data_IF_966058138078
#
_entry.id   IF_966058138078
#
_cell.length_a   1.000
_cell.length_b   1.000
_cell.length_c   1.000
_cell.angle_alpha   90.00
_cell.angle_beta   90.00
_cell.angle_gamma   90.00
#
_symmetry.space_group_name_H-M   'P 1'
#
loop_
_entity.id
_entity.type
_entity.pdbx_description
1 polymer ?
#
# COMPACT_ATOMS: atom_id res chain seq x y z
N UNK A 1 -21.00 -25.56 -18.53
CA UNK A 1 -21.10 -24.49 -18.57
C UNK A 1 -21.24 -23.93 -16.77
N UNK A 2 -20.47 -23.31 -16.19
CA UNK A 2 -20.56 -23.13 -14.72
C UNK A 2 -20.94 -21.38 -14.80
N UNK A 3 -21.71 -20.66 -14.58
CA UNK A 3 -22.16 -19.65 -14.62
C UNK A 3 -21.18 -19.16 -13.30
N UNK A 4 -20.14 -18.22 -13.33
CA UNK A 4 -19.70 -17.10 -12.31
C UNK A 4 -20.93 -16.58 -11.96
N UNK A 5 -21.37 -17.35 -10.32
CA UNK A 5 -22.00 -16.33 -9.29
C UNK A 5 -21.29 -15.09 -8.80
N UNK A 6 -21.93 -14.26 -9.67
CA UNK A 6 -20.73 -12.68 -8.96
C UNK A 6 -22.22 -12.15 -7.78
N UNK A 7 -21.43 -11.58 -6.87
CA UNK A 7 -22.53 -11.21 -5.93
C UNK A 7 -22.85 -9.76 -6.68
N UNK A 8 -23.78 -8.91 -6.52
CA UNK A 8 -24.19 -7.72 -6.32
C UNK A 8 -23.28 -6.74 -5.56
N UNK A 9 -24.17 -5.22 -5.89
CA UNK A 9 -23.77 -4.27 -5.06
C UNK A 9 -24.33 -4.37 -3.76
N UNK A 10 -25.43 -5.39 -3.40
CA UNK A 10 -25.97 -5.17 -2.21
C UNK A 10 -25.47 -6.25 -1.04
N UNK A 11 -25.32 -6.89 -2.39
CA UNK A 11 -24.33 -8.36 -1.16
C UNK A 11 -23.00 -7.96 -0.84
N UNK A 12 -21.86 -7.08 -1.87
CA UNK A 12 -20.50 -6.00 -1.09
C UNK A 12 -20.82 -5.53 -0.23
N UNK A 13 -22.03 -4.30 -0.50
CA UNK A 13 -22.13 -3.77 0.65
C UNK A 13 -22.55 -4.43 2.28
N UNK A 14 -23.62 -5.62 2.31
CA UNK A 14 -23.25 -6.57 3.41
C UNK A 14 -22.12 -6.94 3.59
N UNK A 15 -21.73 -7.73 2.90
CA UNK A 15 -20.29 -8.21 3.22
C UNK A 15 -19.19 -7.82 3.89
N UNK A 16 -19.06 -5.67 3.42
CA UNK A 16 -18.46 -4.87 4.07
C UNK A 16 -18.68 -4.45 5.18
N UNK A 17 -19.78 -4.42 5.51
CA UNK A 17 -20.32 -4.33 6.98
C UNK A 17 -20.50 -5.26 8.21
N UNK A 18 -20.05 -6.89 7.30
CA UNK A 18 -20.03 -8.10 8.39
C UNK A 18 -18.32 -7.99 8.66
N UNK A 19 -17.47 -7.22 7.40
CA UNK A 19 -16.08 -7.29 7.70
C UNK A 19 -15.37 -6.40 8.74
N UNK A 20 -15.88 -5.20 8.38
CA UNK A 20 -15.75 -4.18 9.80
C UNK A 20 -15.83 -4.80 10.99
N UNK A 21 -16.32 -5.87 11.77
CA UNK A 21 -16.57 -6.41 13.02
C UNK A 21 -14.84 -6.98 12.98
N UNK A 22 -14.14 -7.41 11.58
CA UNK A 22 -12.86 -7.99 12.13
C UNK A 22 -11.68 -6.84 12.32
N UNK A 23 -11.87 -5.60 11.69
CA UNK A 23 -11.06 -4.95 12.04
C UNK A 23 -11.00 -3.72 13.04
N UNK A 24 -10.27 -3.91 13.65
CA UNK A 24 -10.27 -3.24 14.77
C UNK A 24 -8.23 -2.45 14.64
N UNK A 25 -7.44 -2.94 13.75
CA UNK A 25 -6.53 -2.21 13.88
C UNK A 25 -5.76 -2.28 12.37
N UNK A 26 -5.03 -1.27 11.99
CA UNK A 26 -4.03 -1.69 10.35
C UNK A 26 -3.26 -2.79 10.79
N UNK A 27 -2.83 -3.42 11.53
CA UNK A 27 -2.18 -4.83 11.28
C UNK A 27 -3.45 -5.49 11.39
N UNK A 28 -4.92 -5.47 11.61
CA UNK A 28 -5.55 -6.61 11.26
C UNK A 28 -5.97 -6.89 9.97
N UNK A 29 -5.63 -5.89 9.23
CA UNK A 29 -6.23 -5.61 8.00
C UNK A 29 -4.79 -6.36 7.24
N UNK A 30 -3.74 -6.26 7.43
CA UNK A 30 -2.87 -7.21 6.72
C UNK A 30 -2.79 -8.63 6.96
N UNK A 31 -3.59 -9.16 8.15
CA UNK A 31 -3.76 -9.79 8.71
C UNK A 31 -4.64 -11.19 7.90
N UNK A 32 -5.63 -10.55 7.91
CA UNK A 32 -6.73 -11.00 6.65
C UNK A 32 -6.88 -10.88 5.41
N UNK A 33 -5.49 -10.24 4.73
CA UNK A 33 -4.93 -10.18 3.44
C UNK A 33 -3.73 -11.33 3.39
N UNK A 34 -3.09 -11.75 4.47
CA UNK A 34 -2.03 -12.93 4.86
C UNK A 34 -2.84 -14.05 5.00
N UNK A 35 -3.96 -14.16 5.37
CA UNK A 35 -4.88 -15.82 6.05
C UNK A 35 -5.43 -15.73 4.40
N UNK A 36 -5.83 -14.82 3.94
CA UNK A 36 -6.65 -14.99 2.21
C UNK A 36 -5.55 -15.19 1.18
N UNK A 37 -4.14 -15.19 1.74
CA UNK A 37 -3.02 -15.29 1.02
C UNK A 37 -2.94 -14.53 -0.23
N UNK A 38 -3.23 -13.15 0.60
CA UNK A 38 -2.85 -12.03 -0.47
C UNK A 38 -1.94 -11.33 0.12
N UNK A 39 -0.58 -10.79 -0.49
CA UNK A 39 0.38 -10.08 0.26
C UNK A 39 -0.18 -8.69 0.15
N UNK A 40 0.11 -8.43 1.63
CA UNK A 40 -0.12 -6.96 1.91
C UNK A 40 0.50 -5.79 1.06
N UNK A 41 1.84 -6.33 0.61
CA UNK A 41 2.40 -4.93 0.61
C UNK A 41 2.06 -5.05 -0.81
N UNK A 42 1.41 -6.00 -1.94
CA UNK A 42 0.93 -5.72 -3.51
C UNK A 42 -0.63 -4.95 -3.28
N UNK A 43 -1.25 -4.89 -2.61
CA UNK A 43 -2.64 -4.57 -2.10
C UNK A 43 -2.50 -2.73 -1.51
N UNK A 44 -2.41 -1.93 -2.64
CA UNK A 44 -1.95 -0.45 -2.56
C UNK A 44 -3.50 -0.04 -1.17
N UNK A 45 -4.91 -0.37 -1.08
CA UNK A 45 -6.01 0.12 -0.77
C UNK A 45 -5.42 -0.19 0.93
N UNK A 46 -4.76 -1.28 1.52
CA UNK A 46 -4.52 -2.11 2.94
C UNK A 46 -3.98 -0.82 3.74
N UNK A 47 -3.25 0.25 3.32
CA UNK A 47 -2.18 1.56 3.95
C UNK A 47 -3.14 2.55 3.75
N UNK A 48 -3.83 3.63 4.46
CA UNK A 48 -4.07 5.02 3.90
C UNK A 48 -5.37 5.19 3.86
N UNK A 49 -6.04 4.08 3.85
CA UNK A 49 -7.83 4.04 3.64
C UNK A 49 -8.45 3.80 4.41
N UNK A 50 -9.94 4.34 5.01
CA UNK A 50 -11.02 4.24 6.13
C UNK A 50 -10.93 2.30 6.12
N UNK A 51 -11.66 2.09 7.07
CA UNK A 51 -11.77 0.75 7.26
C UNK A 51 -12.84 -0.04 6.24
N UNK A 52 -13.84 0.83 6.01
CA UNK A 52 -14.93 0.36 5.06
C UNK A 52 -14.48 0.69 4.06
N UNK A 53 -13.69 1.57 3.50
CA UNK A 53 -13.28 1.50 1.87
C UNK A 53 -12.11 0.50 1.37
N UNK A 54 -11.21 -0.30 2.54
CA UNK A 54 -10.18 -1.41 2.85
C UNK A 54 -11.16 -2.27 2.70
N UNK A 55 -12.46 -2.80 3.12
CA UNK A 55 -13.28 -3.71 3.35
C UNK A 55 -13.80 -4.17 1.64
N UNK A 56 -14.54 -2.74 1.66
CA UNK A 56 -14.89 -2.81 0.48
C UNK A 56 -14.46 -3.05 -1.55
N UNK A 57 -13.30 -2.66 -1.19
CA UNK A 57 -11.84 -2.76 -2.49
C UNK A 57 -11.56 -4.23 -2.25
N UNK A 58 -11.42 -4.46 -1.25
CA UNK A 58 -10.83 -5.93 -0.85
C UNK A 58 -11.84 -6.75 -1.87
N UNK A 59 -13.53 -6.55 -1.05
CA UNK A 59 -14.41 -7.81 -1.36
C UNK A 59 -14.80 -7.51 -3.31
N UNK A 60 -14.61 -5.97 -3.72
CA UNK A 60 -14.66 -5.38 -4.96
C UNK A 60 -14.02 -6.42 -5.64
N UNK A 61 -12.79 -5.68 -5.36
CA UNK A 61 -11.55 -6.89 -6.25
C UNK A 61 -11.53 -8.14 -6.44
N UNK A 62 -11.83 -9.09 -5.27
CA UNK A 62 -12.16 -10.32 -5.61
C UNK A 62 -13.45 -10.89 -6.09
N UNK A 63 -14.46 -10.15 -6.14
CA UNK A 63 -16.06 -10.20 -6.69
C UNK A 63 -15.83 -10.08 -8.74
N UNK A 64 -14.81 -8.94 -8.93
CA UNK A 64 -14.73 -8.30 -10.32
C UNK A 64 -13.53 -9.37 -10.80
N UNK A 65 -12.58 -9.61 -10.13
CA UNK A 65 -11.43 -10.61 -11.05
C UNK A 65 -11.68 -12.15 -10.76
N UNK A 66 -13.33 -12.78 -10.18
CA UNK A 66 -13.59 -13.96 -9.59
C UNK A 66 -13.04 -14.92 -9.01
N UNK A 67 -12.00 -13.72 -7.81
CA UNK A 67 -11.12 -15.13 -6.92
C UNK A 67 -12.72 -15.77 -5.77
N UNK A 68 -13.77 -16.29 -6.44
CA UNK A 68 -14.21 -17.04 -5.40
C UNK A 68 -14.07 -17.64 -4.65
N UNK A 69 -13.12 -18.65 -4.70
CA UNK A 69 -12.49 -18.90 -3.53
C UNK A 69 -12.00 -18.47 -2.29
N UNK A 70 -11.57 -17.27 -2.68
CA UNK A 70 -10.91 -16.27 -1.72
C UNK A 70 -12.33 -15.99 -0.70
N UNK A 71 -13.02 -15.37 -1.45
CA UNK A 71 -14.67 -15.06 -0.57
C UNK A 71 -14.92 -16.29 -0.09
N UNK A 72 -14.96 -16.89 -0.75
CA UNK A 72 -15.56 -18.38 0.27
C UNK A 72 -14.62 -18.24 1.23
N UNK A 73 -13.45 -18.62 1.04
CA UNK A 73 -12.19 -18.59 2.53
C UNK A 73 -13.00 -17.42 3.13
N UNK A 74 -12.66 -15.99 3.49
CA UNK A 74 -13.70 -15.11 3.92
C UNK A 74 -14.65 -15.34 4.73
N UNK A 75 -15.72 -15.93 3.88
CA UNK A 75 -16.79 -15.91 4.64
C UNK A 75 -16.90 -17.28 5.59
N UNK A 76 -16.28 -18.31 4.94
CA UNK A 76 -16.63 -19.43 5.78
C UNK A 76 -15.21 -19.45 7.30
N UNK A 77 -14.08 -19.32 6.67
CA UNK A 77 -12.95 -19.22 7.42
C UNK A 77 -12.88 -18.57 8.45
N UNK A 78 -13.33 -17.04 8.05
CA UNK A 78 -13.29 -16.18 8.80
C UNK A 78 -14.39 -14.95 9.93
N UNK A 79 -15.18 -14.68 9.19
CA UNK A 79 -16.02 -14.34 8.73
C UNK A 79 -17.37 -15.46 9.96
N UNK A 80 -17.63 -16.63 9.43
CA UNK A 80 -18.67 -17.66 10.22
C UNK A 80 -18.45 -17.76 11.60
N UNK A 81 -16.69 -17.99 11.59
CA UNK A 81 -16.42 -18.48 13.38
C UNK A 81 -16.93 -17.20 14.23
N UNK A 82 -16.27 -15.71 13.94
CA UNK A 82 -16.67 -15.01 14.84
C UNK A 82 -18.21 -14.25 14.38
N UNK A 83 -19.02 -14.28 13.41
CA UNK A 83 -20.58 -14.18 13.70
C UNK A 83 -21.16 -15.28 14.43
N UNK A 84 -20.37 -16.46 14.67
CA UNK A 84 -21.25 -17.57 15.20
C UNK A 84 -21.22 -17.18 16.48
N UNK A 85 -20.06 -16.70 17.30
CA UNK A 85 -19.91 -16.74 19.02
C UNK A 85 -20.60 -15.36 19.59
N UNK A 86 -22.10 -15.83 19.05
CA UNK A 86 -22.77 -15.14 20.43
C UNK A 86 -23.61 -13.25 20.17
N UNK A 87 -22.40 -12.43 20.49
CA UNK A 87 -22.55 -11.38 19.91
C UNK A 87 -23.45 -10.36 18.86
N UNK A 88 -22.97 -11.34 17.34
CA UNK A 88 -23.07 -10.89 16.13
C UNK A 88 -23.93 -12.10 15.64
N UNK A 89 -24.62 -12.91 16.20
CA UNK A 89 -25.50 -13.86 15.79
C UNK A 89 -26.68 -13.69 15.21
N UNK A 90 -27.32 -12.54 15.23
CA UNK A 90 -28.65 -11.98 14.01
C UNK A 90 -27.90 -11.69 13.19
N UNK A 91 -26.60 -11.44 12.88
CA UNK A 91 -25.92 -10.93 11.14
C UNK A 91 -25.51 -12.54 10.64
N UNK A 92 -25.64 -13.47 10.92
CA UNK A 92 -25.47 -14.90 10.36
C UNK A 92 -26.36 -15.27 8.99
N UNK A 93 -27.24 -14.63 9.25
CA UNK A 93 -28.59 -15.16 8.39
C UNK A 93 -28.04 -13.96 7.20
N UNK A 94 -27.45 -12.84 7.11
CA UNK A 94 -26.79 -12.29 6.05
C UNK A 94 -25.62 -12.81 5.16
N UNK A 95 -24.91 -13.21 6.37
CA UNK A 95 -23.51 -13.86 5.81
C UNK A 95 -24.43 -15.46 5.33
N UNK A 96 -24.84 -16.05 5.76
CA UNK A 96 -25.84 -17.47 5.15
C UNK A 96 -26.17 -17.27 3.49
N UNK A 97 -27.07 -16.08 3.22
CA UNK A 97 -27.53 -16.12 2.06
C UNK A 97 -26.63 -15.78 0.74
N UNK A 98 -25.03 -14.96 1.65
CA UNK A 98 -24.01 -14.46 0.79
C UNK A 98 -23.33 -15.83 0.12
N UNK A 99 -23.06 -16.56 1.20
CA UNK A 99 -22.33 -18.32 1.14
C UNK A 99 -23.37 -18.78 0.23
N UNK A 100 -24.34 -18.90 0.55
CA UNK A 100 -25.61 -19.68 -0.59
C UNK A 100 -25.68 -19.01 -2.23
N UNK A 101 -25.68 -18.10 -2.31
CA UNK A 101 -25.70 -17.40 -3.61
C UNK A 101 -24.13 -17.77 -4.26
N UNK A 102 -22.90 -17.68 -3.31
CA UNK A 102 -21.59 -18.09 -3.90
C UNK A 102 -21.36 -19.38 -3.92
N UNK A 103 -22.20 -20.20 -3.50
CA UNK A 103 -22.23 -22.10 -3.77
C UNK A 103 -20.58 -22.25 -2.56
N UNK A 104 -20.65 -21.97 -1.39
CA UNK A 104 -19.40 -21.83 -0.72
C UNK A 104 -19.38 -23.10 0.03
N UNK A 105 -18.96 -23.91 0.25
CA UNK A 105 -18.96 -25.30 0.96
C UNK A 105 -18.01 -25.01 2.43
N UNK A 106 -19.08 -24.33 3.53
CA UNK A 106 -18.63 -23.82 4.50
C UNK A 106 -18.26 -25.16 5.88
N UNK A 107 -19.32 -26.65 5.09
CA UNK A 107 -19.05 -27.67 6.08
C UNK A 107 -17.88 -28.06 6.40
N UNK A 108 -16.96 -27.18 6.61
CA UNK A 108 -15.42 -28.10 7.45
C UNK A 108 -15.66 -28.15 8.79
N UNK A 109 -16.30 -29.10 9.41
CA UNK A 109 -15.27 -29.81 10.72
C UNK A 109 -14.19 -29.34 10.93
N UNK A 110 -13.96 -28.42 11.94
CA UNK A 110 -12.81 -28.04 12.39
C UNK A 110 -11.39 -29.17 12.31
N UNK A 111 -10.79 -29.08 11.03
CA UNK A 111 -9.36 -30.15 11.51
C UNK A 111 -8.39 -29.34 12.07
N UNK A 112 -8.36 -29.39 13.60
CA UNK A 112 -7.44 -29.44 14.41
C UNK A 112 -6.39 -29.36 13.72
N UNK A 113 -5.37 -28.06 13.19
CA UNK A 113 -4.73 -28.31 12.88
C UNK A 113 -3.80 -27.79 13.53
N UNK A 114 -2.61 -28.79 14.08
CA UNK A 114 -1.43 -28.20 14.86
C UNK A 114 -0.76 -27.07 14.91
N UNK A 115 -0.88 -26.26 15.60
CA UNK A 115 -0.12 -25.08 15.62
C UNK A 115 1.15 -24.61 15.07
N UNK A 116 1.14 -24.56 13.75
CA UNK A 116 2.80 -24.85 13.20
C UNK A 116 3.87 -24.34 14.03
N UNK A 117 5.02 -25.25 14.19
CA UNK A 117 6.27 -24.97 14.86
C UNK A 117 6.54 -24.36 13.45
N UNK A 118 6.73 -22.64 14.16
CA UNK A 118 7.39 -21.59 12.63
C UNK A 118 8.73 -22.23 12.59
N UNK A 119 8.72 -23.25 11.11
CA UNK A 119 10.33 -23.11 10.64
C UNK A 119 10.69 -21.77 10.37
N UNK A 120 11.91 -21.44 10.68
CA UNK A 120 12.86 -20.60 9.89
C UNK A 120 12.10 -20.31 8.25
N UNK A 121 11.92 -19.19 8.14
CA UNK A 121 11.14 -18.64 7.04
C UNK A 121 12.39 -18.41 6.33
N UNK A 122 13.46 -19.14 5.94
CA UNK A 122 14.43 -19.43 4.77
C UNK A 122 13.73 -19.26 2.98
N UNK A 123 13.33 -18.49 2.41
CA UNK A 123 13.20 -18.62 0.76
C UNK A 123 12.51 -19.64 0.27
N UNK A 124 11.21 -19.73 0.54
CA UNK A 124 10.10 -19.84 -1.02
C UNK A 124 9.45 -18.75 -1.23
N UNK A 125 9.66 -17.74 -2.28
CA UNK A 125 9.04 -16.85 -2.97
C UNK A 125 7.51 -17.44 -3.65
N UNK A 126 6.19 -16.63 -1.93
CA UNK A 126 5.29 -16.70 -2.79
C UNK A 126 5.23 -16.38 -4.44
N UNK A 127 4.31 -17.18 -5.02
CA UNK A 127 4.44 -16.23 -6.37
C UNK A 127 3.31 -15.57 -6.65
N UNK A 128 3.84 -14.24 -7.01
CA UNK A 128 2.96 -13.21 -6.65
C UNK A 128 1.38 -13.23 -7.30
N UNK A 129 0.51 -13.16 -6.33
CA UNK A 129 -0.86 -12.60 -7.07
C UNK A 129 -0.96 -12.04 -8.14
N UNK A 130 -0.24 -10.76 -8.63
CA UNK A 130 -0.20 -10.12 -9.90
C UNK A 130 0.08 -11.16 -10.59
N UNK A 131 1.14 -11.69 -10.84
CA UNK A 131 1.81 -12.72 -12.01
C UNK A 131 0.87 -14.09 -12.59
N UNK A 132 -0.46 -13.96 -11.29
CA UNK A 132 -1.47 -14.97 -11.54
C UNK A 132 -2.52 -14.49 -12.96
N UNK A 133 -2.51 -13.28 -12.57
CA UNK A 133 -3.24 -12.85 -13.57
C UNK A 133 -2.54 -12.67 -15.10
N UNK A 134 -1.61 -12.96 -15.07
CA UNK A 134 -1.31 -13.48 -16.59
C UNK A 134 -1.51 -14.32 -17.06
N UNK A 135 -2.36 -15.32 -16.88
CA UNK A 135 -1.91 -16.82 -17.29
C UNK A 135 -2.88 -17.73 -17.72
N UNK A 136 -4.66 -16.85 -17.76
CA UNK A 136 -5.40 -17.15 -19.14
C UNK A 136 -4.75 -17.26 -20.45
N UNK A 137 -5.04 -18.95 -21.21
CA UNK A 137 -4.59 -18.80 -22.20
C UNK A 137 -5.49 -18.67 -23.66
N UNK A 138 -5.00 -17.86 -24.29
CA UNK A 138 -5.39 -17.75 -25.49
C UNK A 138 -6.54 -17.63 -26.57
N UNK A 139 -6.94 -16.35 -26.65
CA UNK A 139 -7.57 -16.12 -28.28
C UNK A 139 -7.45 -14.57 -28.22
N UNK A 140 -6.65 -13.98 -29.59
CA UNK A 140 -7.10 -14.24 -30.62
C UNK A 140 -5.59 -14.14 -31.82
N UNK A 141 -5.99 -14.81 -32.72
CA UNK A 141 -4.80 -15.00 -33.91
C UNK A 141 -4.64 -13.29 -34.47
N UNK A 142 -3.82 -12.40 -34.49
CA UNK A 142 -4.05 -11.79 -35.50
C UNK A 142 -3.13 -12.01 -36.57
N UNK A 143 -3.55 -12.82 -38.05
CA UNK A 143 -3.30 -12.86 -39.11
C UNK A 143 -2.34 -11.64 -39.94
N UNK A 144 -1.48 -12.19 -40.05
CA UNK A 144 -0.26 -11.27 -40.50
C UNK A 144 -0.96 -10.79 -42.09
N UNK A 145 -0.94 -9.05 -42.43
CA UNK A 145 -1.20 -8.54 -43.10
C UNK A 145 -1.40 -7.06 -42.96
N UNK A 146 -0.18 -6.38 -43.40
CA UNK A 146 -0.08 -4.96 -43.46
C UNK A 146 -0.34 -4.06 -42.79
N UNK A 147 0.10 -4.38 -41.27
CA UNK A 147 0.24 -3.18 -40.02
C UNK A 147 1.41 -2.85 -39.37
N UNK A 148 2.75 -3.48 -40.07
CA UNK A 148 4.01 -3.26 -39.48
C UNK A 148 4.77 -1.51 -39.56
N UNK A 149 4.42 -0.82 -39.94
CA UNK A 149 4.27 0.30 -39.94
C UNK A 149 4.43 1.52 -39.52
N UNK A 150 2.74 1.11 -38.46
CA UNK A 150 2.68 2.28 -37.16
C UNK A 150 3.09 1.66 -36.18
N UNK A 151 3.49 0.65 -35.86
CA UNK A 151 4.10 0.43 -34.57
C UNK A 151 5.51 1.18 -33.99
N UNK A 152 6.14 1.28 -35.38
CA UNK A 152 7.45 1.79 -34.62
C UNK A 152 7.66 3.60 -34.77
N UNK A 153 6.42 4.15 -35.31
CA UNK A 153 6.49 5.53 -34.84
C UNK A 153 5.77 6.06 -33.66
N UNK A 154 5.25 4.66 -32.95
CA UNK A 154 4.57 5.20 -31.83
C UNK A 154 5.40 4.99 -30.52
N UNK A 155 6.71 4.38 -30.64
CA UNK A 155 7.74 4.35 -29.68
C UNK A 155 8.51 5.07 -29.46
N UNK A 156 8.65 5.95 -31.02
CA UNK A 156 9.45 7.21 -30.73
C UNK A 156 8.98 8.21 -30.38
N UNK A 157 7.62 8.60 -29.82
CA UNK A 157 6.55 9.65 -29.77
C UNK A 157 6.47 9.48 -28.44
N UNK A 158 7.13 8.14 -26.92
CA UNK A 158 6.36 8.46 -25.80
C UNK A 158 7.98 9.36 -25.28
N UNK A 159 7.81 10.38 -24.51
CA UNK A 159 8.60 11.31 -24.00
C UNK A 159 9.75 10.35 -23.07
N UNK A 160 10.71 9.98 -23.34
CA UNK A 160 11.97 9.41 -22.18
C UNK A 160 11.62 10.83 -21.01
N UNK A 161 10.50 10.06 -20.29
CA UNK A 161 11.00 10.91 -18.63
C UNK A 161 12.40 10.14 -17.82
N UNK A 162 12.94 10.79 -18.36
CA UNK A 162 14.35 10.45 -17.57
C UNK A 162 14.63 10.89 -16.46
N UNK A 163 14.93 9.90 -15.52
CA UNK A 163 14.78 9.71 -13.77
C UNK A 163 15.31 10.95 -13.30
N UNK A 164 14.49 11.72 -12.05
CA UNK A 164 15.15 12.88 -12.05
C UNK A 164 15.65 12.13 -10.48
N UNK A 165 17.14 12.40 -10.71
CA UNK A 165 18.15 11.91 -9.50
C UNK A 165 18.30 13.32 -8.54
N UNK A 166 18.03 13.18 -7.32
CA UNK A 166 17.65 13.95 -6.14
C UNK A 166 18.69 13.24 -4.83
N UNK A 167 19.40 14.20 -4.22
CA UNK A 167 20.12 14.53 -2.93
C UNK A 167 19.14 14.53 -1.65
N UNK A 168 18.43 14.37 -0.81
CA UNK A 168 17.85 14.30 0.32
C UNK A 168 18.51 14.17 1.30
N UNK A 169 18.25 16.16 2.25
CA UNK A 169 19.02 16.38 3.06
C UNK A 169 18.32 16.16 4.32
N UNK A 170 18.53 15.04 5.18
CA UNK A 170 17.53 15.00 6.70
C UNK A 170 17.47 15.69 7.35
N UNK A 171 18.61 17.19 7.53
CA UNK A 171 18.64 17.80 8.46
C UNK A 171 18.05 19.27 7.92
N UNK A 172 17.49 20.04 7.09
CA UNK A 172 16.44 21.03 6.58
C UNK A 172 15.06 20.41 6.91
N UNK A 173 14.89 21.08 7.70
CA UNK A 173 13.05 21.16 8.38
C UNK A 173 12.47 21.87 6.90
N UNK A 174 12.80 22.59 6.31
CA UNK A 174 12.41 23.24 5.02
C UNK A 174 13.28 23.09 3.63
N UNK A 175 13.10 21.41 3.29
CA UNK A 175 14.15 21.19 2.37
C UNK A 175 14.17 22.28 0.92
N UNK A 176 15.15 22.09 0.25
CA UNK A 176 15.02 23.15 -1.47
C UNK A 176 14.28 22.76 -2.11
N UNK A 177 13.47 23.13 -3.05
CA UNK A 177 12.67 22.50 -4.39
C UNK A 177 13.68 21.69 -5.14
N UNK A 178 12.85 20.98 -5.45
CA UNK A 178 13.68 20.50 -6.83
C UNK A 178 13.04 20.84 -7.94
N UNK A 179 13.86 21.59 -8.41
CA UNK A 179 13.24 22.57 -9.41
C UNK A 179 13.07 21.93 -10.66
N UNK A 180 13.84 21.11 -11.05
CA UNK A 180 13.83 20.65 -12.22
C UNK A 180 12.60 19.60 -12.53
N UNK A 181 11.67 20.45 -11.56
CA UNK A 181 10.69 18.87 -11.41
C UNK A 181 9.19 19.99 -11.32
N UNK A 182 8.51 20.40 -12.48
CA UNK A 182 7.07 20.38 -12.25
C UNK A 182 6.37 19.52 -12.19
N UNK A 183 5.39 19.23 -11.04
CA UNK A 183 4.38 18.38 -10.97
C UNK A 183 3.46 19.38 -11.01
N UNK A 184 2.18 18.42 -11.48
CA UNK A 184 0.94 18.46 -11.92
C UNK A 184 -0.17 18.15 -10.73
N UNK A 185 -1.25 18.83 -10.65
CA UNK A 185 -2.04 17.80 -9.96
C UNK A 185 -2.97 17.01 -10.53
N UNK A 186 -2.82 15.98 -10.15
CA UNK A 186 -3.07 14.52 -10.93
C UNK A 186 -2.10 13.80 -10.97
N UNK A 187 -0.62 14.35 -11.54
CA UNK A 187 0.31 13.41 -11.84
C UNK A 187 1.04 12.44 -10.64
N UNK A 188 0.90 10.93 -11.17
CA UNK A 188 1.27 10.40 -10.14
C UNK A 188 3.07 10.34 -9.83
N UNK A 189 3.51 10.51 -8.41
CA UNK A 189 5.25 10.87 -8.70
C UNK A 189 5.54 9.56 -7.80
N UNK A 190 6.95 9.00 -8.51
CA UNK A 190 6.93 7.77 -8.13
C UNK A 190 8.54 7.90 -7.66
N UNK A 191 8.98 7.83 -6.25
CA UNK A 191 10.34 8.07 -5.49
C UNK A 191 10.69 7.07 -4.70
N UNK A 192 12.22 6.53 -5.38
CA UNK A 192 12.27 4.93 -4.91
C UNK A 192 13.95 5.82 -4.34
N UNK A 193 14.28 5.19 -3.50
CA UNK A 193 15.49 5.53 -2.57
C UNK A 193 16.30 4.83 -3.03
N UNK A 194 17.58 4.89 -2.83
CA UNK A 194 18.90 3.91 -3.22
C UNK A 194 18.90 2.98 -2.65
N UNK A 195 19.48 1.78 -2.56
CA UNK A 195 19.45 0.52 -2.09
C UNK A 195 20.14 0.96 -0.84
N UNK A 196 21.08 1.70 -0.82
CA UNK A 196 21.70 2.22 0.46
C UNK A 196 21.58 3.61 1.27
N UNK A 197 20.36 4.02 0.93
CA UNK A 197 19.82 5.51 1.39
C UNK A 197 19.48 4.72 2.95
N UNK A 198 20.34 5.78 3.78
CA UNK A 198 20.49 5.51 5.54
C UNK A 198 20.60 6.97 5.57
N UNK A 199 19.62 7.54 6.71
CA UNK A 199 20.65 8.25 7.72
C UNK A 199 20.16 8.24 9.06
N UNK A 200 20.11 9.33 10.33
CA UNK A 200 19.32 8.61 11.35
C UNK A 200 19.08 10.32 11.86
N UNK A 201 18.29 10.27 12.75
CA UNK A 201 17.61 11.50 12.94
C UNK A 201 17.91 11.49 15.03
N UNK A 202 18.87 10.88 15.35
CA UNK A 202 18.92 10.66 16.79
C UNK A 202 20.52 11.01 16.56
N UNK A 203 21.47 12.34 17.78
CA UNK A 203 22.34 12.50 17.98
C UNK A 203 23.24 10.47 17.83
N UNK A 204 24.36 10.78 17.95
CA UNK A 204 25.26 10.11 17.35
C UNK A 204 25.08 8.61 16.36
N UNK A 205 23.89 8.57 15.41
CA UNK A 205 23.32 7.77 14.80
C UNK A 205 23.86 6.70 14.80
N UNK A 206 23.48 6.12 16.01
CA UNK A 206 22.99 4.86 16.67
C UNK A 206 21.81 3.66 16.07
N UNK A 207 20.94 4.17 15.44
CA UNK A 207 20.14 3.54 14.95
C UNK A 207 19.74 3.98 13.37
N UNK A 208 20.38 3.82 12.55
CA UNK A 208 20.31 4.35 10.90
C UNK A 208 19.12 3.86 10.66
N UNK A 209 18.19 4.50 9.99
CA UNK A 209 17.20 4.59 9.52
C UNK A 209 17.23 4.19 7.87
N UNK A 210 16.39 3.26 7.50
CA UNK A 210 16.04 3.56 5.82
C UNK A 210 14.92 4.89 5.52
N UNK A 211 14.01 4.87 4.27
CA UNK A 211 13.37 5.41 3.97
C UNK A 211 11.48 5.07 4.99
N UNK A 212 11.85 4.23 5.42
CA UNK A 212 10.97 3.58 6.53
C UNK A 212 11.08 4.43 7.85
N UNK A 213 11.89 5.27 8.19
CA UNK A 213 12.06 5.33 9.60
C UNK A 213 12.30 4.29 10.50
N UNK A 214 11.62 4.59 12.11
CA UNK A 214 11.77 4.35 13.43
C UNK A 214 10.05 3.42 13.22
N UNK A 215 10.19 2.99 14.34
CA UNK A 215 8.71 2.68 14.66
C UNK A 215 7.56 3.36 15.78
N UNK A 216 8.38 4.95 16.05
CA UNK A 216 7.60 5.45 17.00
C UNK A 216 6.73 6.67 16.10
N UNK A 217 5.64 6.86 16.38
CA UNK A 217 4.23 7.69 16.05
C UNK A 217 4.11 9.08 17.28
N UNK A 218 3.39 9.97 16.59
CA UNK A 218 2.89 11.10 16.87
C UNK A 218 3.80 11.75 18.04
N UNK A 219 4.92 12.62 17.73
CA UNK A 219 5.95 13.24 18.97
C UNK A 219 5.61 14.82 18.63
N UNK A 220 4.49 15.03 17.71
CA UNK A 220 4.45 16.72 17.12
C UNK A 220 5.49 16.46 15.84
N UNK A 221 5.38 15.96 15.11
CA UNK A 221 6.23 15.29 13.77
C UNK A 221 5.63 16.40 13.04
N UNK A 222 6.09 16.45 11.74
CA UNK A 222 5.92 17.40 10.41
C UNK A 222 5.09 16.19 10.25
N UNK A 223 4.92 15.28 9.61
CA UNK A 223 3.59 14.41 9.69
C UNK A 223 3.24 13.69 10.77
N UNK A 224 2.18 13.50 11.30
CA UNK A 224 1.85 12.53 12.62
C UNK A 224 1.66 11.33 12.33
N UNK A 225 1.04 11.29 10.98
CA UNK A 225 0.76 10.09 10.20
C UNK A 225 2.11 8.93 9.96
N UNK A 226 2.61 9.81 9.87
CA UNK A 226 4.01 8.79 9.34
C UNK A 226 4.95 8.42 10.43
N UNK A 227 5.70 7.68 10.11
CA UNK A 227 6.98 6.94 11.34
C UNK A 227 7.91 8.26 11.49
N UNK A 228 8.55 8.31 12.40
CA UNK A 228 9.22 8.97 12.96
C UNK A 228 10.94 8.71 12.32
N UNK A 229 11.65 9.59 11.53
CA UNK A 229 12.69 10.11 10.77
C UNK A 229 12.20 9.25 9.22
N UNK A 230 11.07 8.85 9.29
CA UNK A 230 11.06 8.37 7.80
C UNK A 230 10.98 9.44 6.71
N UNK A 231 11.29 9.17 5.14
CA UNK A 231 10.71 10.20 4.12
C UNK A 231 9.80 10.58 3.51
N UNK A 232 9.41 11.66 3.68
CA UNK A 232 8.01 12.40 3.47
C UNK A 232 8.58 13.47 1.94
N UNK A 233 7.20 13.89 1.49
CA UNK A 233 7.18 14.46 0.28
C UNK A 233 6.03 15.43 0.12
N UNK A 234 6.26 16.43 -0.52
CA UNK A 234 5.34 17.33 -0.56
C UNK A 234 5.81 18.21 -2.33
N UNK A 235 4.05 18.75 -2.61
CA UNK A 235 4.22 19.42 -3.78
C UNK A 235 3.70 20.28 -3.92
N UNK A 236 4.59 21.71 -3.76
CA UNK A 236 3.92 23.58 -3.80
C UNK A 236 3.31 23.58 -2.59
N UNK A 237 2.56 23.77 -2.33
CA UNK A 237 1.89 24.26 -0.80
C UNK A 237 0.77 22.89 -0.41
N UNK A 238 0.94 21.77 -1.00
CA UNK A 238 0.23 20.92 -0.73
C UNK A 238 0.25 20.05 0.76
N UNK A 239 -0.35 19.01 1.22
CA UNK A 239 0.26 18.79 2.19
C UNK A 239 1.02 17.38 2.00
N UNK A 240 1.49 17.05 3.00
CA UNK A 240 2.85 15.96 2.90
C UNK A 240 2.30 14.70 2.81
N UNK A 241 2.78 14.05 2.13
CA UNK A 241 2.70 12.81 1.79
C UNK A 241 3.72 11.93 2.63
N UNK A 242 3.41 10.47 3.29
CA UNK A 242 4.70 9.58 4.19
C UNK A 242 4.99 8.75 2.71
N UNK A 243 6.24 8.31 3.18
CA UNK A 243 7.32 7.69 2.08
C UNK A 243 7.88 6.57 2.73
N UNK A 244 6.68 5.98 3.58
CA UNK A 244 7.78 4.95 4.75
C UNK A 244 7.04 3.55 3.91
N UNK A 245 6.01 3.33 4.03
CA UNK A 245 5.25 2.28 3.26
C UNK A 245 5.03 2.50 1.75
N UNK A 246 4.88 3.84 0.91
CA UNK A 246 5.38 3.51 -0.38
C UNK A 246 5.71 4.52 -1.19
N UNK A 247 6.78 4.21 -2.62
CA UNK A 247 7.26 4.82 -3.44
C UNK A 247 6.41 5.85 -4.14
N UNK A 248 5.23 5.52 -3.78
CA UNK A 248 4.10 6.33 -5.30
C UNK A 248 3.16 7.37 -4.01
N UNK A 249 2.85 8.51 -4.73
CA UNK A 249 1.54 9.26 -4.31
C UNK A 249 0.94 9.87 -5.69
N UNK A 250 -0.45 10.58 -5.38
CA UNK A 250 -0.89 11.41 -6.69
C UNK A 250 -0.83 12.59 -5.97
N UNK A 251 -0.14 13.46 -6.75
CA UNK A 251 -0.59 14.92 -6.61
C UNK A 251 -1.79 15.20 -6.47
N UNK A 252 -2.10 15.82 -5.29
CA UNK A 252 -3.18 16.93 -5.02
C UNK A 252 -3.03 18.09 -5.29
N UNK A 253 -1.69 18.85 -5.76
CA UNK A 253 -1.09 20.38 -6.10
C UNK A 253 -0.35 19.89 -7.12
N UNK A 254 -0.02 21.36 -7.57
CA UNK A 254 0.92 21.58 -8.47
C UNK A 254 1.98 22.32 -7.40
N UNK A 255 3.11 21.94 -8.34
CA UNK A 255 4.23 22.87 -7.98
C UNK A 255 5.42 22.31 -8.23
N UNK A 256 6.61 22.86 -7.42
CA UNK A 256 8.00 22.14 -6.79
C UNK A 256 7.50 20.92 -5.77
N UNK A 257 8.55 19.49 -6.10
CA UNK A 257 9.04 18.29 -5.29
C UNK A 257 9.50 19.23 -4.14
N UNK A 258 9.43 18.64 -2.67
CA UNK A 258 9.90 19.09 -1.97
C UNK A 258 10.36 17.59 -1.01
N UNK A 259 11.35 16.82 -0.72
CA UNK A 259 11.33 15.62 0.30
C UNK A 259 12.38 15.86 1.47
N UNK A 260 11.96 15.93 2.48
CA UNK A 260 13.05 15.52 3.86
C UNK A 260 12.73 14.20 4.87
N UNK A 261 13.48 14.36 6.14
CA UNK A 261 12.76 13.40 7.37
C UNK A 261 11.60 13.65 7.96
N UNK A 262 11.01 13.34 8.14
CA UNK A 262 9.73 13.30 9.00
C UNK A 262 10.24 13.58 10.26
N UNK A 263 10.43 14.74 10.83
CA UNK A 263 11.35 14.50 12.81
C UNK A 263 9.89 15.78 12.99
N UNK A 264 10.56 16.25 14.31
CA UNK A 264 9.36 17.19 15.13
C UNK A 264 9.71 18.84 14.56
N UNK A 265 8.02 19.23 14.54
CA UNK A 265 8.10 19.95 13.66
C UNK A 265 9.05 21.67 14.27
N UNK A 266 9.88 22.21 13.71
CA UNK A 266 10.82 23.57 14.62
C UNK A 266 9.96 24.61 15.22
N UNK A 267 8.39 24.66 15.01
CA UNK A 267 7.65 24.78 16.62
C UNK A 267 7.42 24.47 17.25
N UNK A 268 7.60 23.23 17.42
CA UNK A 268 7.95 22.06 18.81
C UNK A 268 8.71 21.62 18.96
N UNK A 269 9.88 22.18 18.68
CA UNK A 269 11.41 21.42 19.02
C UNK A 269 11.46 22.21 20.58
N UNK A 270 11.62 20.77 21.61
CA UNK A 270 11.99 21.71 22.62
C UNK A 270 12.98 22.86 23.41
N UNK A 271 14.11 22.88 22.69
CA UNK A 271 15.27 23.47 22.44
C UNK A 271 15.03 24.58 21.99
N UNK A 272 15.89 25.95 22.73
CA UNK A 272 15.43 27.03 22.62
C UNK A 272 16.01 27.50 21.47
N UNK A 273 16.82 27.03 20.56
CA UNK A 273 16.95 26.69 18.88
C UNK A 273 16.33 26.05 18.53
N UNK A 274 15.34 26.69 17.70
CA UNK A 274 13.90 25.64 16.62
C UNK A 274 14.39 25.29 15.58
N UNK A 275 15.74 25.56 15.37
CA UNK A 275 16.72 24.43 13.73
C UNK A 275 17.54 23.05 14.92
N UNK A 276 17.83 23.39 16.35
CA UNK A 276 17.80 21.31 16.81
C UNK A 276 17.74 20.54 16.32
N UNK A 277 16.45 20.42 16.66
CA UNK A 277 15.42 19.14 15.91
C UNK A 277 15.79 18.06 14.68
N UNK A 278 16.45 19.36 13.79
CA UNK A 278 16.94 18.65 12.58
C UNK A 278 18.53 18.52 12.38
N UNK A 279 19.00 19.58 13.21
CA UNK A 279 20.33 19.60 12.97
C UNK A 279 21.53 18.68 13.69
N UNK A 280 21.13 17.87 14.39
CA UNK A 280 21.22 16.67 14.79
C UNK A 280 21.14 15.67 13.80
N UNK A 281 20.55 15.59 12.82
CA UNK A 281 20.25 14.61 12.23
C UNK A 281 21.32 14.18 10.69
N UNK A 282 21.64 13.08 10.90
CA UNK A 282 23.32 12.02 10.01
C UNK A 282 22.57 11.84 8.83
N UNK A 283 23.57 12.40 8.04
CA UNK A 283 23.59 11.71 6.51
C UNK A 283 24.30 10.50 6.81
N UNK A 284 24.08 8.86 7.08
CA UNK A 284 25.10 8.13 6.90
C UNK A 284 25.44 7.10 5.79
N UNK A 285 24.74 7.16 4.55
CA UNK A 285 24.64 6.89 3.42
C UNK A 285 23.69 7.58 2.23
N UNK A 286 24.39 7.75 1.04
CA UNK A 286 23.64 8.54 0.06
C UNK A 286 22.09 8.39 0.04
N UNK A 287 21.81 9.36 0.46
CA UNK A 287 20.23 9.56 0.67
C UNK A 287 19.88 10.60 -0.64
N UNK A 288 20.20 9.56 -1.63
CA UNK A 288 20.02 10.03 -2.73
C UNK A 288 18.81 9.02 -3.44
N UNK A 289 17.76 9.98 -3.74
CA UNK A 289 16.73 9.45 -4.46
C UNK A 289 16.32 9.54 -6.10
N UNK A 290 15.74 8.88 -7.23
CA UNK A 290 14.94 8.27 -8.48
C UNK A 290 13.52 8.93 -8.55
N UNK A 291 13.67 10.07 -9.02
CA UNK A 291 11.88 10.54 -8.89
C UNK A 291 11.32 10.10 -10.40
N UNK A 292 10.52 9.01 -10.82
CA UNK A 292 9.36 9.24 -11.61
C UNK A 292 8.53 9.68 -11.81
N UNK A 293 7.56 10.67 -13.01
CA UNK A 293 6.64 11.09 -13.13
C UNK A 293 5.54 10.51 -14.37
N UNK A 294 4.69 10.17 -13.80
CA UNK A 294 3.62 9.52 -14.93
C UNK A 294 2.43 10.51 -14.98
N UNK A 295 1.82 11.43 -15.82
CA UNK A 295 1.17 12.18 -16.26
C UNK A 295 -0.09 11.46 -16.89
#
# INVERSE_FOLDING_TARGET
>A
MSTQLLLDEDDIKELTKLMLVMIETQESRKQICRDLGINPHEVSFIIGTSDDTFCTELIDSLNRFGYQEYICKLCCDKLFPILNKSVYSHRISTLKKIVEKLNCNCNQETKNYPIPTVPNLDESKPESWFTRIGKTKNFIAFSLGAGFISILLGILLYPRNHPIIANVDPRLPTPPAIDKVKIKKGDVVEVRPDKDFKWACEPDAKNPVGPGGGRDFDKGYMLPSAPFCSLIAKVGTGAWYSLADTTTFTADNSGSLYLTANDVKPSNCPLDDKQECYSDNQVIKNPIVTIQIRK
#
